data_IF_245091982885
#
_entry.id   IF_245091982885
#
_cell.length_a   1.000
_cell.length_b   1.000
_cell.length_c   1.000
_cell.angle_alpha   90.00
_cell.angle_beta   90.00
_cell.angle_gamma   90.00
#
_symmetry.space_group_name_H-M   'P 1'
#
loop_
_entity.id
_entity.type
_entity.pdbx_description
1 polymer ?
#
# COMPACT_ATOMS: atom_id res chain seq x y z
N UNK A 1 4.74 -9.30 -5.18
CA UNK A 1 5.43 -8.29 -6.27
C UNK A 1 6.40 -8.72 -7.72
N UNK A 2 6.23 -8.78 -8.21
CA UNK A 2 7.57 -9.50 -9.22
C UNK A 2 8.68 -8.71 -9.74
N UNK A 3 9.86 -9.54 -9.67
CA UNK A 3 11.02 -9.77 -10.75
C UNK A 3 10.66 -9.98 -11.65
N UNK A 4 11.01 -9.13 -12.55
CA UNK A 4 11.25 -9.02 -14.21
C UNK A 4 12.06 -10.30 -14.53
N UNK A 5 11.80 -11.63 -15.04
CA UNK A 5 12.99 -12.38 -15.46
C UNK A 5 13.01 -12.09 -17.28
N UNK A 6 14.61 -11.87 -17.43
CA UNK A 6 14.20 -11.49 -18.70
C UNK A 6 14.74 -13.18 -19.58
N UNK A 7 13.91 -13.48 -20.45
CA UNK A 7 14.48 -14.75 -21.82
C UNK A 7 14.30 -14.70 -22.86
N UNK A 8 15.41 -14.72 -24.00
CA UNK A 8 15.00 -14.49 -24.78
C UNK A 8 15.19 -12.93 -25.42
N UNK A 9 15.35 -11.97 -24.88
CA UNK A 9 14.97 -10.29 -25.56
C UNK A 9 13.66 -10.08 -25.40
N UNK A 10 12.90 -10.89 -25.03
CA UNK A 10 10.99 -10.39 -24.86
C UNK A 10 10.78 -10.23 -23.78
N UNK A 11 9.65 -9.19 -22.99
CA UNK A 11 9.47 -9.28 -21.79
C UNK A 11 8.25 -10.16 -22.39
N UNK A 12 8.09 -11.22 -21.43
CA UNK A 12 6.79 -12.35 -21.41
C UNK A 12 6.64 -11.97 -19.84
N UNK A 13 4.97 -11.39 -20.10
CA UNK A 13 4.39 -11.55 -18.72
C UNK A 13 3.87 -12.86 -18.82
N UNK A 14 4.75 -13.86 -17.22
CA UNK A 14 3.96 -14.68 -16.99
C UNK A 14 2.22 -14.72 -17.10
N UNK A 15 1.28 -15.12 -17.63
CA UNK A 15 0.51 -15.72 -17.04
C UNK A 15 -0.15 -17.01 -16.89
N UNK A 16 -0.22 -17.26 -15.56
CA UNK A 16 -0.55 -18.80 -15.24
C UNK A 16 -1.80 -18.64 -16.22
N UNK A 17 -1.51 -19.73 -16.80
CA UNK A 17 -2.86 -20.55 -18.00
C UNK A 17 -4.21 -20.92 -16.99
N UNK A 18 -4.06 -20.87 -16.43
CA UNK A 18 -5.36 -21.25 -15.36
C UNK A 18 -6.38 -20.11 -15.07
N UNK A 19 -6.71 -19.25 -14.94
CA UNK A 19 -7.69 -18.47 -14.42
C UNK A 19 -8.37 -17.52 -15.77
N UNK A 20 -8.77 -18.86 -16.51
CA UNK A 20 -9.91 -18.59 -17.10
C UNK A 20 -11.64 -18.87 -16.95
N UNK A 21 -12.00 -18.95 -15.50
CA UNK A 21 -13.13 -19.28 -15.17
C UNK A 21 -13.52 -18.44 -14.35
N UNK A 22 -13.55 -16.77 -14.40
CA UNK A 22 -13.75 -15.89 -12.99
C UNK A 22 -13.88 -14.39 -13.93
N UNK A 23 -13.24 -14.46 -15.23
CA UNK A 23 -13.63 -13.32 -15.84
C UNK A 23 -15.17 -12.52 -15.85
N UNK A 24 -15.14 -12.11 -14.56
CA UNK A 24 -16.86 -11.09 -15.00
C UNK A 24 -16.22 -10.07 -15.82
N UNK A 25 -17.29 -8.99 -16.51
CA UNK A 25 -17.06 -8.40 -17.47
C UNK A 25 -15.93 -7.13 -17.19
N UNK A 26 -14.78 -6.90 -18.00
CA UNK A 26 -13.54 -6.24 -17.29
C UNK A 26 -14.15 -4.64 -17.12
N UNK A 27 -14.76 -4.26 -16.00
CA UNK A 27 -14.58 -2.35 -16.16
C UNK A 27 -13.77 -1.93 -16.19
N UNK A 28 -13.53 -0.47 -17.17
CA UNK A 28 -12.94 -0.19 -17.35
C UNK A 28 -12.25 0.39 -16.08
N UNK A 29 -10.52 0.89 -16.67
CA UNK A 29 -9.96 0.93 -15.74
C UNK A 29 -10.41 2.42 -14.98
N UNK A 30 -9.91 2.17 -13.77
CA UNK A 30 -9.94 3.50 -13.01
C UNK A 30 -8.88 4.83 -13.07
N UNK A 31 -8.98 6.04 -12.86
CA UNK A 31 -7.75 6.95 -13.10
C UNK A 31 -7.38 7.30 -11.65
N UNK A 32 -5.88 7.27 -11.53
CA UNK A 32 -5.19 7.41 -10.42
C UNK A 32 -5.67 8.72 -10.06
N UNK A 33 -5.63 9.26 -8.41
CA UNK A 33 -5.22 10.61 -8.25
C UNK A 33 -4.22 11.40 -8.40
N UNK A 34 -3.13 10.96 -9.30
CA UNK A 34 -2.39 11.41 -10.04
C UNK A 34 -2.41 11.56 -11.63
N UNK A 35 -3.51 11.07 -12.15
CA UNK A 35 -3.41 10.27 -13.59
C UNK A 35 -3.06 11.71 -14.42
N UNK A 36 -3.74 13.39 -13.84
CA UNK A 36 -3.71 14.36 -15.32
C UNK A 36 -1.70 14.58 -14.98
N UNK A 37 -1.35 14.96 -14.47
CA UNK A 37 0.17 14.86 -13.45
C UNK A 37 0.60 14.04 -14.41
N UNK A 38 0.51 12.88 -14.28
CA UNK A 38 1.25 11.89 -14.90
C UNK A 38 0.78 11.46 -16.96
N UNK A 39 0.08 11.75 -16.63
CA UNK A 39 -0.03 12.28 -18.46
C UNK A 39 0.64 13.12 -18.85
N UNK A 40 0.37 14.18 -18.30
CA UNK A 40 0.92 16.18 -18.94
C UNK A 40 2.47 15.92 -18.45
N UNK A 41 3.38 15.09 -17.83
CA UNK A 41 4.44 14.97 -17.53
C UNK A 41 5.67 15.47 -18.24
N UNK A 42 5.45 14.92 -19.37
CA UNK A 42 6.01 14.13 -20.23
C UNK A 42 5.36 14.20 -21.94
N UNK A 43 6.02 14.47 -22.56
CA UNK A 43 5.61 13.94 -24.34
C UNK A 43 5.56 12.69 -24.64
N UNK A 44 6.28 12.13 -23.90
CA UNK A 44 6.72 10.35 -23.96
C UNK A 44 5.73 9.98 -22.39
N UNK A 45 5.09 10.30 -21.69
CA UNK A 45 4.32 9.34 -20.63
C UNK A 45 3.94 8.07 -21.21
N UNK A 46 3.75 6.90 -20.68
CA UNK A 46 3.74 5.53 -21.34
C UNK A 46 2.63 5.01 -20.24
N UNK A 47 1.19 5.66 -20.66
CA UNK A 47 0.42 4.99 -19.56
C UNK A 47 -0.19 3.60 -20.24
N UNK A 48 -0.11 2.15 -18.88
CA UNK A 48 -0.67 1.33 -19.52
C UNK A 48 -2.02 1.39 -18.22
N UNK A 49 -2.97 0.18 -18.47
CA UNK A 49 -4.04 -0.76 -17.79
C UNK A 49 -3.14 -1.84 -16.75
N UNK A 50 -3.16 -1.70 -15.63
CA UNK A 50 -2.57 -2.51 -14.17
C UNK A 50 -3.66 -2.41 -13.46
N UNK A 51 -3.64 -3.50 -12.82
CA UNK A 51 -4.47 -3.94 -11.43
C UNK A 51 -6.00 -2.65 -12.07
N UNK A 52 -6.94 -2.99 -12.55
CA UNK A 52 -7.99 -2.00 -13.13
C UNK A 52 -7.62 -0.77 -12.86
N UNK A 53 -6.64 -0.22 -12.92
CA UNK A 53 -6.29 1.65 -12.89
C UNK A 53 -4.95 1.95 -14.47
N UNK A 54 -5.52 2.78 -14.32
CA UNK A 54 -4.37 3.68 -15.48
C UNK A 54 -3.45 4.34 -15.08
N UNK A 55 -1.93 3.81 -14.94
CA UNK A 55 -1.10 3.64 -14.54
C UNK A 55 0.19 4.14 -15.10
N UNK A 56 1.21 5.39 -14.90
CA UNK A 56 2.22 5.35 -15.62
C UNK A 56 3.08 4.11 -15.72
N UNK A 57 3.83 3.40 -17.11
CA UNK A 57 4.36 2.52 -16.51
C UNK A 57 5.99 3.44 -16.76
N UNK A 58 6.93 4.45 -17.52
CA UNK A 58 7.77 5.14 -17.37
C UNK A 58 7.10 6.51 -18.41
N UNK A 59 8.00 7.52 -17.80
CA UNK A 59 7.86 8.73 -18.61
C UNK A 59 8.99 9.01 -19.31
N UNK A 60 10.01 8.41 -19.27
CA UNK A 60 11.37 8.49 -20.13
C UNK A 60 11.94 6.77 -20.39
N UNK A 61 12.33 6.07 -20.20
CA UNK A 61 12.48 4.78 -20.27
C UNK A 61 12.87 4.04 -18.83
N UNK A 62 12.43 3.20 -19.12
CA UNK A 62 12.45 1.77 -17.53
C UNK A 62 13.82 2.10 -17.21
N UNK A 63 14.90 2.19 -18.09
CA UNK A 63 16.53 2.18 -17.83
C UNK A 63 16.93 3.13 -17.46
N UNK A 64 16.32 4.32 -17.57
CA UNK A 64 16.72 5.51 -17.51
C UNK A 64 16.30 5.87 -15.78
N UNK A 65 15.01 5.43 -15.41
CA UNK A 65 14.35 5.83 -14.45
C UNK A 65 14.68 4.33 -13.43
N UNK A 66 14.85 3.59 -13.35
CA UNK A 66 15.81 2.58 -12.82
C UNK A 66 17.06 2.92 -12.20
N UNK A 67 17.95 3.93 -13.44
CA UNK A 67 19.04 4.87 -12.68
C UNK A 67 19.36 5.66 -12.02
N UNK A 68 18.04 6.62 -12.29
CA UNK A 68 17.65 7.69 -11.51
C UNK A 68 17.63 6.83 -10.22
N UNK A 69 16.25 6.22 -9.88
CA UNK A 69 16.23 6.21 -8.44
C UNK A 69 17.42 5.16 -7.91
N UNK A 70 18.33 4.74 -8.28
CA UNK A 70 19.27 3.36 -7.73
C UNK A 70 20.22 5.23 -7.83
N UNK A 71 20.76 5.73 -8.03
CA UNK A 71 21.44 6.77 -7.92
C UNK A 71 20.96 8.22 -6.94
N UNK A 72 20.00 8.12 -7.14
CA UNK A 72 19.55 9.74 -6.68
C UNK A 72 18.12 9.30 -6.06
N UNK A 73 16.82 9.68 -6.70
CA UNK A 73 16.08 9.60 -6.23
C UNK A 73 14.78 9.87 -6.86
N UNK A 74 13.58 9.18 -7.26
CA UNK A 74 12.30 9.06 -7.85
C UNK A 74 11.24 8.86 -6.96
N UNK A 75 10.14 9.00 -7.84
CA UNK A 75 9.03 9.44 -7.11
C UNK A 75 7.83 8.36 -7.77
N UNK A 76 7.08 7.80 -7.19
CA UNK A 76 6.24 6.97 -7.40
C UNK A 76 4.90 7.10 -7.09
N UNK A 77 3.58 7.43 -8.14
CA UNK A 77 2.54 7.33 -7.57
C UNK A 77 2.16 5.65 -7.22
N UNK A 78 1.62 5.85 -6.06
CA UNK A 78 1.34 4.37 -5.72
C UNK A 78 -0.07 4.65 -5.02
N UNK A 79 -0.84 5.62 -5.71
CA UNK A 79 -2.33 6.11 -5.27
C UNK A 79 -3.60 4.73 -5.80
N UNK A 80 -2.89 4.10 -6.20
CA UNK A 80 -4.31 2.82 -6.75
C UNK A 80 -3.91 1.75 -5.37
N UNK A 81 -2.93 2.42 -4.40
CA UNK A 81 -3.30 1.14 -3.62
C UNK A 81 -4.51 1.13 -2.26
N UNK A 82 -4.68 -0.02 -2.23
CA UNK A 82 -6.18 0.07 -1.04
C UNK A 82 -5.25 0.39 0.37
N UNK A 83 -6.29 0.88 1.41
CA UNK A 83 -5.48 1.45 2.38
C UNK A 83 -7.07 1.12 3.08
N UNK A 84 -6.75 -0.21 4.16
CA UNK A 84 -8.08 -0.09 4.87
C UNK A 84 -7.52 0.25 6.44
N UNK A 85 -8.43 0.99 7.03
CA UNK A 85 -8.36 1.24 8.21
C UNK A 85 -9.17 0.39 9.10
N UNK A 86 -8.75 -0.77 10.36
CA UNK A 86 -9.09 -1.40 11.23
C UNK A 86 -9.00 -1.18 12.46
N UNK A 87 -9.97 -0.69 13.14
CA UNK A 87 -9.90 0.15 14.59
C UNK A 87 -11.27 -0.60 15.40
N UNK A 88 -10.59 -0.07 16.87
CA UNK A 88 -11.75 -1.01 17.84
C UNK A 88 -10.75 -1.66 18.62
N UNK A 89 -11.11 -2.02 19.86
CA UNK A 89 -11.24 -2.85 20.98
C UNK A 89 -10.93 -4.68 20.34
N UNK A 90 -9.83 -4.79 20.47
CA UNK A 90 -9.59 -6.33 20.03
C UNK A 90 -9.12 -6.26 18.48
N UNK A 91 -8.89 -4.96 17.94
CA UNK A 91 -8.54 -4.80 16.24
C UNK A 91 -6.83 -6.06 16.04
N UNK A 92 -5.85 -5.78 16.54
CA UNK A 92 -4.53 -6.48 16.55
C UNK A 92 -4.72 -8.06 16.33
N UNK A 93 -6.10 -8.17 17.44
CA UNK A 93 -5.70 -10.09 17.59
C UNK A 93 -6.48 -10.38 16.63
N UNK A 94 -7.92 -10.24 16.38
CA UNK A 94 -8.74 -9.80 14.95
C UNK A 94 -7.96 -9.99 13.58
N UNK A 95 -6.68 -8.79 13.36
CA UNK A 95 -5.78 -8.93 12.18
C UNK A 95 -5.14 -10.59 12.20
N UNK A 96 -4.31 -10.83 13.72
CA UNK A 96 -3.77 -11.96 13.67
C UNK A 96 -4.51 -13.24 13.69
N UNK A 97 -5.74 -13.29 12.93
CA UNK A 97 -6.71 -14.51 12.65
C UNK A 97 -5.90 -14.64 11.26
N UNK A 98 -5.73 -13.62 10.60
CA UNK A 98 -5.77 -13.96 8.98
C UNK A 98 -4.25 -13.59 8.24
N UNK A 99 -3.77 -12.92 9.16
CA UNK A 99 -2.01 -12.36 9.09
C UNK A 99 -0.95 -13.83 8.86
N UNK A 100 -0.48 -13.22 8.71
CA UNK A 100 1.35 -14.36 9.11
C UNK A 100 2.05 -13.84 10.60
N UNK A 101 1.94 -12.74 10.65
CA UNK A 101 3.01 -11.86 11.16
C UNK A 101 2.28 -11.66 12.16
N UNK A 102 2.26 -11.62 13.60
CA UNK A 102 1.78 -11.20 14.97
C UNK A 102 1.71 -9.64 15.06
N UNK A 103 0.64 -9.12 15.23
CA UNK A 103 0.44 -7.36 15.01
C UNK A 103 0.46 -7.39 16.37
N UNK A 104 -0.53 -7.82 17.07
CA UNK A 104 -0.56 -7.89 18.96
C UNK A 104 0.74 -7.67 19.47
N UNK A 105 2.13 -8.05 18.76
CA UNK A 105 3.59 -7.68 19.39
C UNK A 105 3.94 -6.58 18.17
N UNK A 106 3.44 -5.84 17.35
CA UNK A 106 3.59 -4.50 16.86
C UNK A 106 4.04 -3.44 17.49
N UNK A 107 4.80 -2.41 17.25
CA UNK A 107 4.34 -1.57 18.19
C UNK A 107 3.63 -0.47 18.09
N UNK A 108 3.02 0.39 18.27
CA UNK A 108 2.62 1.78 18.03
C UNK A 108 3.79 2.60 17.54
N UNK A 109 3.56 3.36 16.40
CA UNK A 109 4.28 3.94 14.77
C UNK A 109 4.98 2.93 14.33
N UNK A 110 4.83 1.79 13.98
CA UNK A 110 5.55 0.93 13.70
C UNK A 110 4.89 0.16 12.68
N UNK A 111 4.85 -0.26 11.59
CA UNK A 111 5.14 -1.30 10.71
C UNK A 111 5.08 -2.55 10.54
N UNK A 112 4.71 -3.10 9.36
CA UNK A 112 5.07 -4.59 9.30
C UNK A 112 4.40 -5.11 8.16
N UNK A 113 5.36 -6.26 7.31
CA UNK A 113 4.65 -6.37 6.12
C UNK A 113 4.00 -7.75 6.54
N UNK A 114 3.39 -8.71 6.27
CA UNK A 114 2.55 -9.60 6.09
C UNK A 114 1.90 -10.44 5.75
N UNK A 115 1.87 -11.46 5.54
CA UNK A 115 0.90 -12.14 4.29
C UNK A 115 -0.64 -12.17 4.84
N UNK A 116 -1.87 -12.25 4.04
CA UNK A 116 -3.03 -12.73 4.38
C UNK A 116 -3.26 -13.87 3.65
N UNK A 117 -4.05 -14.62 5.07
CA UNK A 117 -4.03 -16.29 4.54
C UNK A 117 -5.33 -16.82 4.34
N UNK A 118 -5.80 -17.20 3.54
CA UNK A 118 -7.13 -17.84 3.20
C UNK A 118 -6.72 -19.27 4.60
N UNK A 119 -8.13 -19.72 4.64
CA UNK A 119 -8.24 -21.37 5.92
C UNK A 119 -7.89 -22.13 5.02
N UNK A 120 -6.91 -22.16 4.08
CA UNK A 120 -6.67 -23.40 3.50
C UNK A 120 -5.08 -23.05 3.75
N UNK A 121 -4.46 -21.78 4.12
CA UNK A 121 -2.98 -21.38 4.21
C UNK A 121 -2.40 -20.88 2.68
N UNK A 122 -3.71 -20.72 1.50
CA UNK A 122 -3.36 -19.93 0.40
C UNK A 122 -2.93 -18.44 0.68
N UNK A 123 -2.05 -17.56 -0.07
CA UNK A 123 -1.62 -16.34 -0.15
C UNK A 123 -2.62 -15.50 -1.26
N UNK A 124 -3.85 -14.74 -0.11
CA UNK A 124 -4.90 -13.84 -0.56
C UNK A 124 -4.05 -12.87 -1.00
N UNK A 125 -3.24 -12.00 -0.07
CA UNK A 125 -2.56 -10.69 -0.50
C UNK A 125 -1.11 -10.94 0.25
N UNK A 126 0.12 -9.83 0.09
CA UNK A 126 1.08 -9.06 0.99
C UNK A 126 0.42 -8.10 1.03
N UNK A 127 0.98 -7.59 2.35
CA UNK A 127 0.56 -6.14 2.90
C UNK A 127 1.27 -5.58 4.01
N UNK A 128 1.21 -4.64 3.87
CA UNK A 128 2.44 -3.34 5.61
C UNK A 128 0.99 -2.98 6.44
N UNK A 129 0.80 -3.85 7.80
CA UNK A 129 -0.04 -3.43 8.43
C UNK A 129 1.26 -2.27 9.57
N UNK A 130 0.56 -0.63 9.48
CA UNK A 130 0.52 0.39 10.59
C UNK A 130 -0.25 0.18 11.79
N UNK A 131 0.86 0.20 12.88
CA UNK A 131 -0.02 0.43 14.45
C UNK A 131 -0.07 1.52 14.28
N UNK A 132 -1.03 2.47 14.36
CA UNK A 132 -1.25 4.01 14.46
C UNK A 132 -1.00 4.26 16.25
N UNK A 133 -2.20 3.71 16.48
CA UNK A 133 -2.73 3.79 18.13
C UNK A 133 -2.37 2.33 18.52
N UNK A 134 -3.39 2.16 20.08
CA UNK A 134 -3.10 0.88 20.20
C UNK A 134 -3.99 -0.52 19.53
N UNK A 135 -5.16 0.63 19.23
CA UNK A 135 -6.73 -0.06 18.59
C UNK A 135 -7.01 0.30 17.33
N UNK A 136 -5.84 1.10 16.79
CA UNK A 136 -6.04 2.03 15.40
C UNK A 136 -5.03 1.35 14.26
N UNK A 137 -5.09 0.93 13.07
CA UNK A 137 -4.48 -0.18 12.14
C UNK A 137 -4.76 0.93 10.58
N UNK A 138 -3.75 0.59 10.35
CA UNK A 138 -3.85 0.91 8.87
C UNK A 138 -2.99 -0.24 7.92
N UNK A 139 -3.86 -0.92 7.21
CA UNK A 139 -3.39 -2.16 6.25
C UNK A 139 -3.69 -1.81 4.92
N UNK A 140 -2.33 -1.72 4.45
CA UNK A 140 -2.19 -1.63 2.74
C UNK A 140 -2.24 -2.64 1.89
N UNK A 141 -3.41 -2.86 0.78
CA UNK A 141 -3.37 -3.80 0.13
C UNK A 141 -2.91 -3.60 -1.25
N UNK A 142 -2.44 -4.49 -2.02
CA UNK A 142 -2.45 -4.77 -3.59
C UNK A 142 -3.37 -4.28 -3.99
N UNK A 143 -3.48 -3.15 -5.10
CA UNK A 143 -4.71 -2.93 -5.95
C UNK A 143 -5.43 -3.97 -6.23
N UNK A 144 -4.69 -4.83 -6.87
CA UNK A 144 -5.49 -5.81 -7.63
C UNK A 144 -6.30 -6.51 -6.88
N UNK A 145 -5.78 -6.77 -5.23
CA UNK A 145 -6.48 -7.77 -4.84
C UNK A 145 -7.30 -6.87 -3.37
N UNK A 146 -7.72 -5.42 -3.28
CA UNK A 146 -8.49 -4.74 -2.27
C UNK A 146 -9.56 -5.30 -2.56
N UNK A 147 -10.41 -5.18 -3.38
CA UNK A 147 -11.91 -5.71 -3.48
C UNK A 147 -11.90 -7.15 -2.90
N UNK A 148 -10.60 -7.98 -3.28
CA UNK A 148 -11.03 -9.75 -2.78
C UNK A 148 -10.60 -9.28 -1.22
N UNK A 149 -9.40 -9.01 -0.79
CA UNK A 149 -9.44 -8.53 0.87
C UNK A 149 -10.78 -7.92 1.17
N UNK A 150 -11.32 -6.91 1.29
CA UNK A 150 -12.56 -6.26 1.16
C UNK A 150 -13.37 -7.48 1.94
N UNK A 151 -13.47 -8.16 0.70
CA UNK A 151 -14.61 -9.16 0.96
C UNK A 151 -14.41 -10.37 2.08
N UNK A 152 -12.91 -10.77 1.76
CA UNK A 152 -13.04 -11.55 2.86
C UNK A 152 -13.14 -11.37 4.43
N UNK A 153 -12.33 -10.20 4.38
CA UNK A 153 -12.14 -9.34 5.85
C UNK A 153 -13.48 -9.55 6.31
N UNK A 154 -14.66 -9.08 5.53
CA UNK A 154 -16.49 -8.77 5.66
C UNK A 154 -16.44 -10.18 5.91
N UNK A 155 -16.42 -11.26 5.35
CA UNK A 155 -17.37 -12.29 5.45
C UNK A 155 -16.75 -13.35 6.62
N UNK A 156 -15.46 -12.95 7.12
CA UNK A 156 -14.90 -13.22 8.51
C UNK A 156 -15.82 -12.32 9.91
N UNK A 157 -16.12 -10.97 9.51
CA UNK A 157 -16.95 -10.44 10.61
C UNK A 157 -18.44 -11.14 10.53
N UNK A 158 -18.88 -11.26 9.18
CA UNK A 158 -20.32 -11.83 9.51
C UNK A 158 -20.21 -13.62 9.70
N UNK A 159 -19.16 -13.86 9.80
CA UNK A 159 -18.88 -15.65 10.33
C UNK A 159 -19.51 -16.30 9.01
N UNK A 160 -19.04 -15.71 7.65
CA UNK A 160 -19.77 -16.34 6.26
C UNK A 160 -18.16 -17.20 5.77
N UNK A 161 -17.49 -16.79 6.63
CA UNK A 161 -16.00 -17.99 6.12
C UNK A 161 -15.06 -18.66 7.66
N UNK A 162 -14.51 -20.02 7.59
CA UNK A 162 -14.01 -20.14 8.85
C UNK A 162 -12.48 -19.99 8.66
N UNK A 163 -11.96 -19.53 9.69
CA UNK A 163 -10.66 -19.28 9.93
C UNK A 163 -9.96 -20.99 9.52
N UNK A 164 -10.46 -21.66 10.88
CA UNK A 164 -9.73 -22.97 10.81
C UNK A 164 -11.31 -23.82 10.56
N UNK A 165 -11.62 -24.43 9.51
CA UNK A 165 -12.16 -25.54 8.71
C UNK A 165 -12.15 -26.50 9.25
N UNK A 166 -11.32 -27.13 10.06
CA UNK A 166 -10.99 -28.12 11.44
C UNK A 166 -11.94 -28.55 12.56
N UNK A 167 -11.58 -27.24 13.35
CA UNK A 167 -11.85 -26.48 14.57
C UNK A 167 -12.92 -25.50 13.78
N UNK A 168 -14.53 -26.41 14.04
CA UNK A 168 -16.08 -25.54 13.52
C UNK A 168 -16.35 -25.12 15.34
N UNK A 169 -15.42 -24.90 16.34
CA UNK A 169 -15.84 -24.04 17.43
C UNK A 169 -15.11 -22.63 17.31
N UNK A 170 -14.02 -22.80 16.46
CA UNK A 170 -13.30 -21.46 16.41
C UNK A 170 -13.87 -20.02 15.62
N UNK A 171 -14.27 -19.15 15.72
CA UNK A 171 -15.14 -17.83 15.24
C UNK A 171 -14.10 -16.53 15.52
N UNK A 172 -14.57 -16.03 14.93
CA UNK A 172 -13.71 -14.78 15.38
C UNK A 172 -14.81 -13.85 16.44
N UNK A 173 -14.16 -13.82 17.25
CA UNK A 173 -14.92 -13.02 18.47
C UNK A 173 -14.76 -11.67 18.72
N UNK A 174 -13.61 -10.76 18.00
CA UNK A 174 -13.60 -9.58 18.23
C UNK A 174 -14.47 -8.84 16.38
N UNK A 175 -15.01 -8.14 16.83
CA UNK A 175 -15.56 -7.19 15.85
C UNK A 175 -15.35 -5.17 15.68
N UNK A 176 -14.14 -5.10 15.01
CA UNK A 176 -13.31 -4.09 15.41
C UNK A 176 -14.31 -3.66 13.73
N UNK A 177 -13.95 -2.01 13.74
CA UNK A 177 -14.58 -1.61 12.54
C UNK A 177 -13.42 -0.94 11.73
N UNK A 178 -14.36 -1.83 10.28
CA UNK A 178 -13.67 -1.67 9.03
C UNK A 178 -13.75 -0.49 7.95
N UNK A 179 -12.91 0.12 7.95
CA UNK A 179 -13.04 1.35 6.80
C UNK A 179 -12.20 1.38 5.52
N UNK A 180 -12.91 1.49 4.60
CA UNK A 180 -11.41 1.48 2.83
C UNK A 180 -11.80 3.22 2.98
N UNK A 181 -9.86 3.62 3.56
CA UNK A 181 -9.45 5.12 3.39
C UNK A 181 -8.92 5.47 2.04
N UNK A 182 -8.83 3.96 0.87
CA UNK A 182 -8.36 4.56 -0.23
C UNK A 182 -10.28 4.55 -1.54
N UNK A 183 -10.85 4.83 -0.80
CA UNK A 183 -12.12 4.71 -1.42
C UNK A 183 -12.47 6.01 -1.42
N UNK A 184 -13.36 6.15 -2.40
CA UNK A 184 -14.56 7.40 -2.37
C UNK A 184 -15.47 8.05 -1.22
N UNK A 185 -15.39 6.82 0.03
CA UNK A 185 -16.27 7.18 0.73
C UNK A 185 -16.18 7.69 2.32
N UNK A 186 -14.53 8.07 1.98
CA UNK A 186 -13.95 8.52 3.31
C UNK A 186 -13.59 9.70 3.73
N UNK A 187 -14.35 10.70 2.80
CA UNK A 187 -14.25 12.19 2.81
C UNK A 187 -13.10 12.38 3.65
N UNK A 188 -12.65 13.07 4.38
CA UNK A 188 -11.20 14.43 5.12
C UNK A 188 -10.43 12.94 5.66
N UNK A 189 -11.06 11.97 5.79
CA UNK A 189 -9.75 10.65 6.80
C UNK A 189 -9.19 9.63 4.87
N UNK A 190 -9.74 10.71 3.97
CA UNK A 190 -8.95 9.34 3.05
C UNK A 190 -7.93 9.71 2.56
N UNK A 191 -7.06 8.58 2.13
CA UNK A 191 -5.36 8.65 2.29
C UNK A 191 -4.94 7.82 0.58
N UNK A 192 -4.26 8.12 0.09
CA UNK A 192 -3.89 7.81 -1.03
C UNK A 192 -2.19 7.75 -0.85
N UNK A 193 -1.03 7.03 -1.31
CA UNK A 193 0.02 7.14 -1.06
C UNK A 193 0.89 7.26 -2.28
N UNK A 194 2.10 7.73 -1.85
CA UNK A 194 2.99 8.40 -2.78
C UNK A 194 4.40 7.80 -2.12
N UNK A 195 5.23 7.44 -2.85
CA UNK A 195 6.39 6.89 -2.48
C UNK A 195 7.72 7.55 -2.90
N UNK A 196 8.63 7.87 -2.54
CA UNK A 196 9.81 8.82 -2.86
C UNK A 196 11.18 7.60 -2.21
N UNK A 197 11.65 7.28 -3.21
CA UNK A 197 12.52 6.56 -3.25
C UNK A 197 14.08 6.34 -3.69
N UNK A 198 15.10 5.75 -3.42
CA UNK A 198 16.32 6.18 -3.41
C UNK A 198 17.13 6.89 -2.38
N UNK A 199 18.63 7.05 -2.71
CA UNK A 199 19.53 7.30 -2.13
C UNK A 199 19.53 8.58 -1.48
N UNK A 200 18.75 9.84 -1.90
CA UNK A 200 19.01 10.74 -2.09
C UNK A 200 17.69 11.49 -2.11
N UNK A 201 16.65 10.41 -1.23
CA UNK A 201 14.98 10.66 -1.14
C UNK A 201 15.26 11.72 0.12
N UNK A 202 15.89 11.25 1.37
CA UNK A 202 15.52 12.39 2.65
C UNK A 202 16.11 13.85 2.36
N UNK A 203 17.36 14.13 1.11
CA UNK A 203 18.21 14.97 0.97
C UNK A 203 16.55 16.01 -0.09
N UNK A 204 15.87 15.63 -0.70
CA UNK A 204 14.82 15.68 -1.75
C UNK A 204 13.32 16.14 -0.08
N UNK A 205 13.59 15.27 0.34
CA UNK A 205 12.37 15.60 1.74
C UNK A 205 12.54 16.64 2.51
N UNK A 206 13.57 16.94 3.16
CA UNK A 206 14.02 17.72 3.38
C UNK A 206 13.81 18.66 3.51
N UNK A 207 13.77 19.28 1.89
CA UNK A 207 13.27 20.38 1.54
C UNK A 207 11.90 20.85 1.60
N UNK A 208 11.27 20.33 1.67
CA UNK A 208 9.39 19.78 2.09
C UNK A 208 9.70 20.24 3.50
N UNK A 209 9.91 20.23 4.84
CA UNK A 209 9.94 20.18 6.15
C UNK A 209 10.51 21.49 6.45
N UNK A 210 9.15 22.04 6.92
CA UNK A 210 9.82 23.99 7.37
C UNK A 210 10.00 23.71 8.94
N UNK A 211 9.09 22.55 9.12
CA UNK A 211 8.94 22.62 11.21
C UNK A 211 10.27 21.75 11.66
N UNK A 212 11.60 22.24 12.61
CA UNK A 212 12.48 21.73 12.52
C UNK A 212 12.14 19.92 13.76
N UNK A 213 11.49 20.53 14.16
CA UNK A 213 11.02 19.27 15.33
C UNK A 213 10.35 17.52 14.10
N UNK A 214 9.84 18.20 13.22
CA UNK A 214 9.29 17.34 12.46
C UNK A 214 10.74 17.09 11.71
N UNK A 215 11.19 17.61 10.98
CA UNK A 215 12.39 17.39 10.27
C UNK A 215 13.43 16.59 11.07
N UNK A 216 14.17 16.87 12.72
CA UNK A 216 14.64 16.42 13.13
C UNK A 216 14.04 14.80 13.95
N UNK A 217 12.68 14.53 13.85
CA UNK A 217 12.00 13.56 13.89
C UNK A 217 11.91 12.18 12.64
N UNK A 218 11.69 12.90 11.38
CA UNK A 218 11.97 12.17 10.22
C UNK A 218 13.28 11.80 9.37
N UNK A 219 14.15 12.05 10.21
CA UNK A 219 16.17 12.12 9.56
C UNK A 219 16.16 10.81 10.59
N UNK A 220 15.59 10.79 11.90
CA UNK A 220 15.78 9.61 12.65
C UNK A 220 14.86 8.32 12.82
N UNK A 221 13.81 8.53 11.90
CA UNK A 221 13.18 7.58 11.62
C UNK A 221 13.69 6.36 10.97
N UNK A 222 13.49 5.02 11.59
CA UNK A 222 14.28 3.42 11.52
C UNK A 222 13.14 2.90 10.25
N UNK A 223 14.03 1.82 9.74
CA UNK A 223 13.32 1.19 8.68
C UNK A 223 11.76 0.43 9.40
N UNK A 224 10.48 0.99 8.69
CA UNK A 224 9.26 0.15 9.26
C UNK A 224 8.90 1.55 10.45
N UNK A 225 9.15 2.28 10.81
CA UNK A 225 8.61 3.32 11.80
C UNK A 225 8.23 4.37 10.63
N UNK A 226 7.25 5.22 11.55
CA UNK A 226 6.18 6.37 11.05
C UNK A 226 6.43 7.36 11.41
N UNK A 227 5.56 8.40 11.19
CA UNK A 227 5.02 9.63 12.32
C UNK A 227 3.80 9.70 11.95
N UNK A 228 3.22 11.08 12.04
CA UNK A 228 2.34 11.91 11.84
C UNK A 228 2.62 13.36 12.22
N UNK A 229 2.57 14.07 10.97
CA UNK A 229 3.01 15.65 10.69
C UNK A 229 2.15 16.33 9.63
N UNK A 230 2.14 17.55 9.55
CA UNK A 230 2.01 18.96 8.21
C UNK A 230 3.02 18.83 7.84
N UNK A 231 2.27 18.80 6.61
CA UNK A 231 3.81 19.11 5.38
C UNK A 231 3.13 19.88 4.66
N UNK A 232 3.72 21.56 4.84
CA UNK A 232 2.84 22.97 4.11
C UNK A 232 1.57 22.67 4.23
N UNK A 233 0.66 22.48 5.47
CA UNK A 233 -0.58 22.32 5.36
C UNK A 233 -1.01 21.39 5.26
N UNK A 234 -0.45 20.35 4.62
CA UNK A 234 -0.89 18.78 4.11
C UNK A 234 -0.19 17.85 5.27
N UNK A 235 -1.84 17.40 6.03
CA UNK A 235 -1.62 16.38 7.15
C UNK A 235 -1.01 14.92 6.33
N UNK A 236 -0.61 14.43 6.76
CA UNK A 236 0.79 13.61 5.83
C UNK A 236 1.29 12.40 7.39
N UNK A 237 0.50 11.04 6.83
CA UNK A 237 1.65 10.18 7.54
C UNK A 237 2.90 9.47 6.93
N UNK A 238 4.27 9.90 7.40
CA UNK A 238 5.17 9.50 6.80
C UNK A 238 6.10 8.63 7.00
N UNK A 239 5.95 7.63 6.09
CA UNK A 239 6.95 6.18 6.64
C UNK A 239 8.08 5.62 5.77
N UNK A 240 8.95 5.64 6.94
CA UNK A 240 10.58 4.62 6.09
C UNK A 240 10.25 3.23 5.95
N UNK A 241 9.48 3.33 4.70
CA UNK A 241 8.78 2.18 3.73
C UNK A 241 9.57 2.48 2.52
N UNK A 242 9.64 1.17 1.71
CA UNK A 242 9.93 0.98 0.65
C UNK A 242 10.19 0.03 -0.22
N UNK A 243 9.97 -0.62 -1.24
CA UNK A 243 10.00 -1.65 -2.25
C UNK A 243 11.36 -1.82 -3.04
N UNK A 244 12.02 -0.74 -3.32
CA UNK A 244 13.17 -0.69 -3.88
C UNK A 244 13.99 -1.11 -3.95
N UNK A 245 14.58 -1.69 -2.71
CA UNK A 245 16.13 -1.86 -1.94
C UNK A 245 17.20 -0.79 -2.14
N UNK A 246 16.63 0.31 -2.08
CA UNK A 246 17.53 1.55 -1.85
C UNK A 246 17.91 1.76 -0.08
N UNK A 247 18.67 1.93 0.53
CA UNK A 247 18.95 2.47 1.77
C UNK A 247 18.27 3.72 2.06
N UNK A 248 17.41 4.18 1.54
CA UNK A 248 16.59 5.91 1.85
C UNK A 248 15.63 5.34 0.91
N UNK A 249 14.37 5.61 1.53
CA UNK A 249 12.59 5.77 0.68
C UNK A 249 12.00 6.25 2.00
N UNK A 250 10.82 6.88 1.80
CA UNK A 250 9.72 7.17 2.33
C UNK A 250 8.11 6.79 1.63
N UNK A 251 7.45 6.83 2.35
CA UNK A 251 5.72 6.52 1.56
C UNK A 251 5.21 7.66 2.55
N UNK A 252 4.42 8.44 1.38
CA UNK A 252 3.40 9.55 2.26
C UNK A 252 2.07 9.02 1.71
N UNK A 253 1.35 8.84 3.00
CA UNK A 253 -0.10 9.04 2.91
C UNK A 253 -0.74 10.37 3.65
N UNK A 254 -1.15 11.04 2.35
CA UNK A 254 -1.95 12.46 2.29
C UNK A 254 -3.14 12.11 1.48
N UNK A 255 -4.11 12.97 1.84
CA UNK A 255 -5.73 13.13 1.33
C UNK A 255 -5.43 13.10 0.12
N UNK A 256 -5.99 12.54 -0.95
CA UNK A 256 -5.80 12.52 -2.66
C UNK A 256 -6.05 13.83 -2.96
N UNK A 257 -7.27 14.69 -2.52
CA UNK A 257 -7.28 15.85 -2.71
C UNK A 257 -6.18 17.10 -2.60
N UNK A 258 -5.43 16.82 -1.50
CA UNK A 258 -4.67 18.09 -1.02
C UNK A 258 -2.87 17.28 -1.09
N UNK A 259 -2.89 16.00 -1.19
CA UNK A 259 -1.59 15.75 -1.69
C UNK A 259 -0.92 15.93 -3.63
N UNK A 260 -1.70 16.06 -3.85
CA UNK A 260 -1.31 16.48 -5.38
C UNK A 260 -0.88 18.12 -5.85
#
# INVERSE_FOLDING_TARGET
MFVSVFQEGRLVLQNDANKSQLRGAEKAPEQTALYDQNVGLTDKSHIVSFAGYLMPLWYSSISGEHTAVRKAAGIFDCTHMGILEISGVGAAEFIDQFTTNSITSLKAKHAQYSFILDASGGVLDDVIVYRKDRDKFFVVVNAANNAKIKNWINALLENEVRIDPENAGRKVSNRPEVRDLGGGDCKDDCRVDIALQGPKSLDVFSVLIEDEEAHSQIINLRPFQFMETDIKGIGCLVSRTGYTGAKSGFELFVHPDKGI
#
